data_IF_666621496562
#
_entry.id   IF_666621496562
#
_cell.length_a   1.000
_cell.length_b   1.000
_cell.length_c   1.000
_cell.angle_alpha   90.00
_cell.angle_beta   90.00
_cell.angle_gamma   90.00
#
_symmetry.space_group_name_H-M   'P 1'
#
loop_
_entity.id
_entity.type
_entity.pdbx_description
1 polymer ?
#
# COMPACT_ATOMS: atom_id res chain seq x y z
N UNK A 1 9.70 -11.72 -16.51
CA UNK A 1 8.15 -11.79 -16.14
C UNK A 1 7.99 -12.14 -14.68
N UNK A 2 7.19 -11.14 -14.06
CA UNK A 2 6.98 -11.38 -12.82
C UNK A 2 5.53 -12.21 -12.95
N UNK A 3 5.61 -13.42 -12.26
CA UNK A 3 4.84 -14.59 -11.95
C UNK A 3 3.05 -13.83 -12.09
N UNK A 4 2.35 -14.32 -12.38
CA UNK A 4 0.84 -13.80 -12.12
C UNK A 4 0.69 -13.79 -10.78
N UNK A 5 1.37 -15.19 -9.83
CA UNK A 5 1.34 -14.91 -8.30
C UNK A 5 1.02 -13.88 -7.70
N UNK A 6 2.93 -13.21 -8.00
CA UNK A 6 3.33 -12.19 -7.11
C UNK A 6 2.65 -11.01 -7.44
N UNK A 7 1.89 -10.69 -9.03
CA UNK A 7 1.45 -9.86 -9.18
C UNK A 7 -0.25 -9.25 -8.27
N UNK A 8 -0.67 -10.51 -7.79
CA UNK A 8 -1.91 -10.86 -7.18
C UNK A 8 -1.75 -10.34 -5.88
N UNK A 9 -0.32 -10.77 -4.93
CA UNK A 9 0.13 -10.08 -3.74
C UNK A 9 0.07 -8.71 -4.07
N UNK A 10 0.82 -8.38 -5.19
CA UNK A 10 1.09 -6.43 -5.32
C UNK A 10 0.05 -5.96 -5.35
N UNK A 11 -0.81 -6.63 -5.73
CA UNK A 11 -2.41 -5.85 -5.88
C UNK A 11 -3.02 -5.63 -4.96
N UNK A 12 -3.31 -6.78 -3.74
CA UNK A 12 -3.95 -7.03 -2.51
C UNK A 12 -2.69 -6.08 -1.47
N UNK A 13 -1.49 -5.73 -1.78
CA UNK A 13 -0.85 -4.70 -0.66
C UNK A 13 -1.22 -3.39 -1.21
N UNK A 14 -2.00 -3.19 -2.58
CA UNK A 14 -2.38 -1.88 -2.88
C UNK A 14 -0.80 -1.17 -3.00
N UNK A 15 0.10 -1.65 -3.54
CA UNK A 15 1.53 -0.92 -4.13
C UNK A 15 0.87 0.63 -4.69
N UNK A 16 -0.08 0.77 -5.82
CA UNK A 16 -0.24 1.81 -6.10
C UNK A 16 -0.82 2.68 -5.70
N UNK A 17 -1.45 2.65 -4.58
CA UNK A 17 -2.14 3.38 -3.78
C UNK A 17 -0.78 4.15 -2.26
N UNK A 18 0.48 3.45 -2.28
CA UNK A 18 1.56 3.96 -1.78
C UNK A 18 2.03 5.48 -1.70
N UNK A 19 1.52 5.87 -3.42
CA UNK A 19 1.74 7.43 -3.32
C UNK A 19 1.36 7.87 -2.48
N UNK A 20 0.02 7.65 -2.01
CA UNK A 20 -0.57 8.68 -0.71
C UNK A 20 0.22 8.46 0.44
N UNK A 21 0.86 7.71 0.71
CA UNK A 21 2.00 7.41 1.45
C UNK A 21 2.61 8.05 1.73
N UNK A 22 3.93 8.39 0.12
CA UNK A 22 4.63 9.08 -0.32
C UNK A 22 4.41 10.40 0.32
N UNK A 23 3.29 11.05 0.58
CA UNK A 23 3.24 12.39 1.24
C UNK A 23 4.35 12.75 2.82
N UNK A 24 4.81 11.67 2.99
CA UNK A 24 5.70 11.51 4.19
C UNK A 24 6.65 12.34 3.86
N UNK A 25 7.75 12.40 2.42
CA UNK A 25 7.86 12.80 1.94
C UNK A 25 8.55 14.24 2.02
N UNK A 26 6.76 15.13 1.62
CA UNK A 26 7.27 16.16 1.88
C UNK A 26 7.62 16.97 3.03
N UNK A 27 7.65 16.30 4.04
CA UNK A 27 8.44 16.79 5.74
C UNK A 27 10.23 17.04 4.77
N UNK A 28 10.44 16.91 3.92
CA UNK A 28 11.55 16.74 3.68
C UNK A 28 11.67 18.22 3.06
N UNK A 29 10.72 18.63 2.13
CA UNK A 29 11.08 19.78 1.35
C UNK A 29 10.43 21.02 2.55
N UNK A 30 9.23 21.23 3.31
CA UNK A 30 8.76 21.85 4.06
C UNK A 30 9.93 22.14 5.67
N UNK A 31 11.00 21.14 5.84
CA UNK A 31 11.83 21.48 6.86
C UNK A 31 13.24 21.93 6.10
N UNK A 32 13.43 21.99 4.52
CA UNK A 32 14.20 22.69 4.08
C UNK A 32 16.22 21.31 3.84
N UNK A 33 15.62 20.08 4.37
CA UNK A 33 16.40 19.39 4.80
C UNK A 33 16.56 18.23 3.28
N UNK A 34 15.92 18.79 2.52
CA UNK A 34 15.58 17.79 0.97
C UNK A 34 17.24 17.63 0.03
N UNK A 35 18.82 18.42 0.72
CA UNK A 35 19.83 18.15 -0.02
C UNK A 35 20.67 17.24 1.24
N UNK A 36 19.67 17.34 2.47
CA UNK A 36 20.70 16.49 3.64
C UNK A 36 20.44 14.66 3.56
N UNK A 37 21.73 14.03 3.42
CA UNK A 37 21.49 12.67 3.00
C UNK A 37 20.57 12.18 4.43
N UNK A 38 21.11 12.53 6.15
CA UNK A 38 20.44 12.09 7.21
C UNK A 38 19.00 12.54 7.44
N UNK A 39 18.94 13.58 6.80
CA UNK A 39 17.09 13.44 6.57
C UNK A 39 16.16 12.65 5.86
N UNK A 40 16.73 12.22 5.01
CA UNK A 40 16.47 10.78 4.10
C UNK A 40 16.58 9.95 4.34
N UNK A 41 17.75 9.60 5.39
CA UNK A 41 17.86 8.33 6.25
C UNK A 41 16.50 8.30 7.21
N UNK A 42 16.23 9.73 7.80
CA UNK A 42 15.16 9.61 9.02
C UNK A 42 13.86 9.47 8.41
N UNK A 43 13.62 9.92 6.86
CA UNK A 43 12.07 10.01 6.62
C UNK A 43 11.80 8.60 5.46
N UNK A 44 12.77 7.93 4.66
CA UNK A 44 12.38 6.65 4.37
C UNK A 44 11.68 5.49 4.81
N UNK A 45 12.46 5.00 6.28
CA UNK A 45 11.88 4.35 7.21
C UNK A 45 10.42 4.56 7.38
N UNK A 46 9.78 5.79 7.93
CA UNK A 46 9.21 6.19 8.06
C UNK A 46 7.78 5.92 7.05
N UNK A 47 8.17 6.60 5.96
CA UNK A 47 7.25 6.21 4.91
C UNK A 47 7.16 4.85 4.29
N UNK A 48 8.30 4.25 4.23
CA UNK A 48 7.54 2.82 4.29
C UNK A 48 6.94 2.11 5.53
N UNK A 49 6.96 2.75 6.86
CA UNK A 49 6.31 2.20 7.64
C UNK A 49 4.60 2.40 7.48
N UNK A 50 4.74 3.50 6.96
CA UNK A 50 3.30 4.15 6.71
C UNK A 50 2.74 3.32 5.32
N UNK A 51 3.33 2.95 4.07
CA UNK A 51 3.24 2.18 3.32
C UNK A 51 2.81 0.68 3.51
N UNK A 52 3.57 -0.02 4.27
CA UNK A 52 2.88 -1.24 4.91
C UNK A 52 2.29 -1.21 6.39
N UNK A 53 2.03 -0.35 6.99
CA UNK A 53 0.50 0.03 7.90
C UNK A 53 -0.74 0.10 7.23
N UNK A 54 -0.86 1.19 5.86
CA UNK A 54 -1.65 0.98 4.86
C UNK A 54 -1.92 -0.02 4.12
N UNK A 55 -1.09 -0.81 3.60
CA UNK A 55 -1.03 -2.31 3.15
C UNK A 55 -1.59 -3.32 4.07
N UNK A 56 -1.42 -3.24 5.65
CA UNK A 56 -1.85 -4.42 6.21
C UNK A 56 -3.32 -3.60 6.25
N UNK A 57 -3.84 -2.43 6.85
CA UNK A 57 -5.40 -1.93 7.15
C UNK A 57 -6.16 -2.40 6.04
N UNK A 58 -5.74 -2.00 4.34
CA UNK A 58 -6.58 -2.17 3.39
C UNK A 58 -6.82 -4.39 3.58
N UNK A 59 -5.55 -5.04 3.65
CA UNK A 59 -5.79 -6.48 3.33
C UNK A 59 -6.62 -6.77 4.83
N UNK A 60 -6.96 -6.09 5.87
CA UNK A 60 -7.46 -6.66 6.82
C UNK A 60 -8.79 -6.06 6.78
N UNK A 61 -9.30 -4.89 5.99
CA UNK A 61 -10.67 -4.09 5.46
C UNK A 61 -10.99 -5.51 4.26
N UNK A 62 -10.34 -6.11 3.55
CA UNK A 62 -10.87 -7.26 2.27
C UNK A 62 -10.82 -8.12 3.27
N UNK A 63 -10.80 -8.41 4.34
CA UNK A 63 -10.66 -9.85 5.05
C UNK A 63 -12.02 -9.67 5.92
N UNK A 64 -12.45 -8.34 6.75
CA UNK A 64 -13.17 -8.33 6.80
C UNK A 64 -14.83 -8.12 6.33
N UNK A 65 -14.63 -7.69 5.08
CA UNK A 65 -15.70 -7.28 4.09
C UNK A 65 -16.11 -8.63 2.70
N UNK A 66 -15.24 -9.46 3.26
CA UNK A 66 -14.70 -10.80 2.10
C UNK A 66 -16.50 -10.94 1.30
N UNK A 67 -17.38 -11.34 2.47
CA UNK A 67 -18.91 -11.09 1.86
C UNK A 67 -19.65 -10.54 1.54
N UNK A 68 -19.39 -9.28 1.43
CA UNK A 68 -19.82 -8.12 1.09
C UNK A 68 -19.35 -7.75 -0.36
N UNK A 69 -17.13 -7.86 -0.35
CA UNK A 69 -16.83 -7.56 -1.43
C UNK A 69 -16.97 -8.50 -3.30
N UNK A 70 -17.43 -10.19 -2.59
CA UNK A 70 -18.27 -10.92 -3.29
C UNK A 70 -19.12 -10.46 -3.80
N UNK A 71 -20.07 -10.05 -3.40
CA UNK A 71 -21.06 -9.91 -4.30
C UNK A 71 -21.53 -8.35 -4.75
N UNK A 72 -20.16 -7.27 -4.32
CA UNK A 72 -20.38 -5.85 -5.02
C UNK A 72 -19.43 -5.84 -6.28
N UNK A 73 -20.07 -5.04 -7.70
CA UNK A 73 -19.81 -4.81 -9.14
C UNK A 73 -18.22 -4.90 -9.14
N UNK A 74 -17.78 -4.01 -8.45
CA UNK A 74 -16.12 -3.83 -8.44
C UNK A 74 -15.38 -4.28 -7.50
N UNK A 75 -15.85 -5.03 -6.56
CA UNK A 75 -15.17 -5.49 -5.35
C UNK A 75 -14.89 -7.22 -5.63
N UNK A 76 -15.67 -7.74 -6.56
CA UNK A 76 -15.96 -9.16 -6.39
C UNK A 76 -14.29 -9.25 -7.48
N UNK A 77 -13.69 -8.82 -8.11
CA UNK A 77 -12.50 -9.24 -8.47
C UNK A 77 -11.44 -8.81 -7.56
N UNK A 78 -10.94 -8.75 -6.62
CA UNK A 78 -10.23 -8.14 -5.54
C UNK A 78 -9.61 -9.42 -5.33
N UNK A 79 -8.13 -9.75 -5.13
CA UNK A 79 -7.17 -10.66 -5.45
C UNK A 79 -8.01 -11.82 -4.27
N UNK A 80 -8.33 -11.20 -2.77
CA UNK A 80 -9.35 -11.83 -1.55
C UNK A 80 -10.98 -12.52 -2.20
N UNK A 81 -11.36 -11.39 -2.52
CA UNK A 81 -12.71 -11.59 -2.98
C UNK A 81 -12.92 -13.11 -3.91
N UNK A 82 -11.70 -12.54 -4.36
CA UNK A 82 -12.39 -13.64 -5.85
C UNK A 82 -11.88 -15.33 -5.84
N UNK A 83 -10.69 -15.39 -4.32
CA UNK A 83 -10.30 -16.51 -3.92
C UNK A 83 -8.92 -16.84 -4.85
N UNK A 84 -7.83 -15.71 -5.32
CA UNK A 84 -7.01 -16.05 -5.71
C UNK A 84 -5.49 -16.33 -5.21
N UNK A 85 -5.90 -15.74 -3.62
CA UNK A 85 -4.68 -15.75 -2.72
C UNK A 85 -5.70 -15.78 -1.22
#
# INVERSE_FOLDING_TARGET
MISAAVRKWLEALRLQHWIKSGFCLAALFFHGAALEVSAWLAVLPVTLCFCLISSAVYLANDILNLAEDRCHPRKSGRPIASGQI
#
